data_IF_054514985785
#
_entry.id   IF_054514985785
#
_cell.length_a   1.000
_cell.length_b   1.000
_cell.length_c   1.000
_cell.angle_alpha   90.00
_cell.angle_beta   90.00
_cell.angle_gamma   90.00
#
_symmetry.space_group_name_H-M   'P 1'
#
loop_
_entity.id
_entity.type
_entity.pdbx_description
1 polymer ?
#
# COMPACT_ATOMS: atom_id res chain seq x y z
N UNK A 1 -3.05 -14.16 -2.67
CA UNK A 1 -3.00 -12.92 -2.50
C UNK A 1 -2.15 -12.49 -1.05
N UNK A 2 -1.22 -12.03 -1.32
CA UNK A 2 -0.36 -11.24 -0.51
C UNK A 2 -0.67 -9.97 -0.10
N UNK A 3 -0.78 -9.35 1.01
CA UNK A 3 -0.58 -8.37 1.76
C UNK A 3 0.41 -7.43 2.42
N UNK A 4 0.73 -6.44 1.94
CA UNK A 4 1.79 -5.89 2.71
C UNK A 4 1.29 -4.21 2.84
N UNK A 5 1.74 -3.63 3.79
CA UNK A 5 1.93 -2.17 4.52
C UNK A 5 3.06 -1.69 4.51
N UNK A 6 3.53 -1.13 3.60
CA UNK A 6 4.86 0.29 3.63
C UNK A 6 4.61 1.32 4.15
N UNK A 7 5.12 1.46 5.01
CA UNK A 7 5.56 2.90 5.94
C UNK A 7 6.76 3.41 4.92
N UNK A 8 6.13 4.64 4.99
CA UNK A 8 7.66 5.30 3.92
C UNK A 8 7.81 6.70 4.82
N UNK A 9 9.54 7.29 4.87
CA UNK A 9 9.42 8.77 4.53
C UNK A 9 9.97 9.28 3.43
N UNK A 10 9.07 10.26 3.39
CA UNK A 10 9.24 11.06 2.02
C UNK A 10 9.87 12.49 2.31
N UNK A 11 10.75 13.31 1.21
CA UNK A 11 10.62 14.83 1.48
C UNK A 11 9.59 15.42 1.71
N UNK A 12 10.03 16.33 2.40
CA UNK A 12 8.83 16.95 3.48
C UNK A 12 7.93 17.79 2.47
N UNK A 13 8.19 18.15 1.04
CA UNK A 13 7.62 19.41 -0.16
C UNK A 13 6.71 18.48 -0.71
N UNK A 14 7.43 17.17 -0.60
CA UNK A 14 7.01 16.09 -1.81
C UNK A 14 5.88 14.85 -1.48
N UNK A 15 5.07 14.97 -0.48
CA UNK A 15 4.01 14.16 0.50
C UNK A 15 2.99 13.99 -0.10
N UNK A 16 2.79 14.97 -0.89
CA UNK A 16 1.36 14.80 -1.60
C UNK A 16 1.44 14.19 -2.94
N UNK A 17 2.92 14.82 -4.12
CA UNK A 17 3.27 13.96 -5.00
C UNK A 17 3.80 12.76 -4.95
N UNK A 18 4.13 12.46 -3.94
CA UNK A 18 4.60 11.18 -3.63
C UNK A 18 3.59 10.07 -3.34
N UNK A 19 2.56 10.46 -2.37
CA UNK A 19 1.07 9.86 -2.16
C UNK A 19 0.53 9.45 -3.53
N UNK A 20 0.11 10.56 -4.11
CA UNK A 20 -0.57 10.62 -5.75
C UNK A 20 0.08 9.46 -6.41
N UNK A 21 1.40 9.52 -7.06
CA UNK A 21 2.55 8.31 -7.75
C UNK A 21 1.93 7.18 -7.16
N UNK A 22 2.44 6.73 -5.98
CA UNK A 22 2.00 5.58 -4.93
C UNK A 22 0.48 4.83 -5.55
N UNK A 23 -0.17 5.71 -4.95
CA UNK A 23 -1.77 5.26 -5.35
C UNK A 23 -2.02 5.16 -7.17
N UNK A 24 -1.53 5.47 -8.30
CA UNK A 24 -1.23 5.63 -9.42
C UNK A 24 -0.67 3.99 -9.69
N UNK A 25 0.15 3.54 -8.63
CA UNK A 25 0.98 1.72 -9.30
C UNK A 25 -0.43 1.12 -8.61
N UNK A 26 -0.45 0.45 -9.82
CA UNK A 26 -1.18 -1.60 -9.74
C UNK A 26 -0.39 -1.99 -8.89
N UNK A 27 -1.07 -2.66 -7.65
CA UNK A 27 -1.42 -2.90 -6.61
C UNK A 27 -1.37 -2.35 -5.55
N UNK A 28 -1.08 -0.96 -5.42
CA UNK A 28 -1.62 -0.52 -4.16
C UNK A 28 -2.88 0.11 -4.19
N UNK A 29 -3.45 -0.28 -3.35
CA UNK A 29 -5.39 -0.60 -2.71
C UNK A 29 -5.13 0.72 -2.21
N UNK A 30 -4.42 1.47 -1.31
CA UNK A 30 -4.83 2.91 -0.40
C UNK A 30 -3.57 3.35 -0.52
N UNK A 31 -3.43 4.60 -0.19
CA UNK A 31 -2.12 5.37 0.36
C UNK A 31 -2.46 6.34 1.53
N UNK A 32 -2.26 6.15 2.78
CA UNK A 32 -2.66 6.89 3.63
C UNK A 32 -1.74 8.08 3.81
N UNK A 33 -2.00 9.61 4.31
CA UNK A 33 -1.02 10.72 4.78
C UNK A 33 -1.19 9.80 6.84
N UNK A 34 0.19 9.87 7.42
CA UNK A 34 -0.03 9.66 8.46
C UNK A 34 0.58 10.68 9.57
N UNK A 35 0.17 10.71 11.25
CA UNK A 35 1.48 11.72 11.71
C UNK A 35 1.64 10.50 12.12
N UNK A 36 3.07 10.74 12.55
CA UNK A 36 3.69 9.65 13.59
C UNK A 36 5.54 9.62 12.61
N UNK A 37 6.05 8.53 12.71
CA UNK A 37 7.20 8.25 12.32
C UNK A 37 7.46 8.32 11.06
N UNK A 38 6.48 8.03 10.75
CA UNK A 38 6.69 7.43 9.11
C UNK A 38 5.28 8.68 8.28
N UNK A 39 5.68 9.15 7.20
CA UNK A 39 5.02 10.43 6.44
C UNK A 39 3.96 9.86 5.64
N UNK A 40 4.08 8.35 5.42
CA UNK A 40 2.89 7.80 4.18
C UNK A 40 2.79 6.31 4.68
N UNK A 41 1.92 5.55 4.44
CA UNK A 41 1.74 4.11 4.68
C UNK A 41 0.88 3.41 3.55
N UNK A 42 1.60 3.31 2.58
CA UNK A 42 0.82 2.41 1.64
C UNK A 42 0.46 1.07 1.58
N UNK A 43 -0.83 0.24 1.55
CA UNK A 43 -1.05 -0.91 1.12
C UNK A 43 -1.42 -1.25 0.09
N UNK A 44 -0.40 -2.86 0.20
CA UNK A 44 -0.67 -3.31 -1.23
C UNK A 44 -0.83 -5.00 -1.34
N UNK A 45 -1.66 -4.91 -2.60
CA UNK A 45 -2.33 -6.68 -2.72
C UNK A 45 -2.04 -6.89 -3.80
N UNK A 46 -1.46 -7.58 -3.96
CA UNK A 46 -0.74 -8.71 -5.46
C UNK A 46 -1.27 -10.36 -5.25
N UNK A 47 -0.65 -10.67 -6.14
CA UNK A 47 -1.05 -12.00 -6.45
C UNK A 47 -0.35 -13.12 -5.71
N UNK A 48 1.03 -12.65 -5.41
CA UNK A 48 2.17 -13.50 -4.79
C UNK A 48 3.25 -12.91 -4.25
N UNK A 49 4.22 -13.26 -3.49
CA UNK A 49 5.25 -12.37 -2.78
C UNK A 49 6.64 -12.32 -4.35
N UNK A 50 6.07 -12.53 -5.27
CA UNK A 50 7.53 -12.25 -6.70
C UNK A 50 6.60 -10.89 -7.03
N UNK A 51 5.47 -10.65 -7.08
CA UNK A 51 4.77 -9.31 -7.33
C UNK A 51 5.08 -8.19 -6.54
N UNK A 52 4.86 -8.48 -5.49
CA UNK A 52 5.11 -8.20 -3.70
C UNK A 52 6.66 -7.54 -3.98
N UNK A 53 7.89 -8.26 -4.10
CA UNK A 53 9.55 -8.17 -4.08
C UNK A 53 9.46 -6.94 -5.52
N UNK A 54 8.96 -7.45 -6.98
CA UNK A 54 8.26 -6.77 -7.89
C UNK A 54 8.07 -5.27 -7.90
N UNK A 55 6.90 -4.73 -7.32
CA UNK A 55 5.79 -3.60 -7.02
C UNK A 55 7.12 -2.83 -6.09
N UNK A 56 7.33 -3.17 -4.61
CA UNK A 56 8.72 -2.44 -4.07
C UNK A 56 9.59 -2.19 -4.46
N UNK A 57 10.37 -3.23 -5.21
CA UNK A 57 12.03 -3.12 -5.74
C UNK A 57 11.81 -1.81 -7.42
N UNK A 58 11.08 -2.46 -7.96
CA UNK A 58 11.30 -1.97 -9.24
C UNK A 58 10.24 -0.91 -9.66
N UNK A 59 9.57 -0.44 -8.78
CA UNK A 59 8.37 0.89 -8.73
C UNK A 59 8.08 1.62 -7.53
N UNK A 60 8.11 1.39 -6.42
CA UNK A 60 7.44 2.16 -4.94
C UNK A 60 9.48 2.84 -4.62
N UNK A 61 10.17 2.34 -4.81
CA UNK A 61 11.55 2.36 -4.45
C UNK A 61 12.05 3.50 -5.22
N UNK A 62 11.44 3.39 -6.65
CA UNK A 62 11.97 4.20 -7.52
C UNK A 62 10.94 5.60 -7.56
N UNK A 63 10.35 5.84 -7.02
CA UNK A 63 9.62 7.19 -6.82
C UNK A 63 10.32 7.98 -5.94
N UNK A 64 10.81 9.44 -6.93
CA UNK A 64 11.19 10.65 -6.39
C UNK A 64 10.88 11.06 -5.12
N UNK A 65 11.36 11.77 -4.60
CA UNK A 65 10.87 11.55 -2.67
C UNK A 65 11.02 11.16 -1.40
N UNK A 66 11.24 9.67 -2.03
CA UNK A 66 11.08 8.44 -1.28
C UNK A 66 12.52 8.27 -0.34
N UNK A 67 12.37 8.43 0.60
CA UNK A 67 13.50 8.43 1.53
C UNK A 67 14.03 7.14 2.60
N UNK A 68 13.08 6.68 2.73
CA UNK A 68 13.10 5.07 3.77
C UNK A 68 12.13 4.68 3.77
N UNK A 69 11.95 3.34 3.32
CA UNK A 69 10.59 2.48 3.32
C UNK A 69 11.02 1.26 4.73
N UNK A 70 9.52 0.70 5.16
CA UNK A 70 9.81 -0.45 5.93
C UNK A 70 8.81 -1.13 5.21
N UNK A 71 8.64 -2.68 4.75
CA UNK A 71 7.98 -3.17 4.71
C UNK A 71 7.29 -4.55 5.76
N UNK A 72 5.81 -4.23 5.90
CA UNK A 72 5.20 -5.36 6.62
C UNK A 72 4.82 -6.46 5.98
N UNK A 73 5.17 -7.66 5.63
CA UNK A 73 4.15 -8.54 4.95
C UNK A 73 2.81 -8.97 6.02
N UNK A 74 1.70 -9.24 5.92
CA UNK A 74 0.91 -10.02 6.32
C UNK A 74 0.84 -11.15 6.62
N UNK A 75 0.84 -11.75 7.46
CA UNK A 75 0.65 -13.24 7.59
C UNK A 75 -0.90 -13.83 7.99
N UNK A 76 -1.30 -12.77 8.47
CA UNK A 76 -3.27 -13.20 8.50
C UNK A 76 -3.49 -12.00 8.72
N UNK A 77 -4.68 -11.70 7.92
CA UNK A 77 -6.08 -10.28 8.39
C UNK A 77 -6.77 -11.05 8.95
N UNK A 78 -7.17 -10.04 9.73
CA UNK A 78 -7.92 -9.75 10.08
C UNK A 78 -9.29 -8.31 10.08
N UNK A 79 -10.27 -9.25 9.31
CA UNK A 79 -11.32 -8.12 8.84
C UNK A 79 -12.65 -8.60 8.93
N UNK A 80 -13.71 -7.36 9.76
CA UNK A 80 -14.85 -8.00 9.95
C UNK A 80 -15.68 -7.23 8.62
N UNK A 81 -15.46 -6.72 7.54
CA UNK A 81 -15.99 -6.33 6.62
C UNK A 81 -15.74 -6.99 5.19
N UNK A 82 -14.87 -8.72 5.45
CA UNK A 82 -15.03 -9.33 4.55
C UNK A 82 -16.35 -9.86 4.29
N UNK A 83 -17.13 -9.80 5.31
CA UNK A 83 -18.82 -10.46 5.10
C UNK A 83 -19.63 -9.88 4.21
N UNK A 84 -19.92 -8.47 4.34
CA UNK A 84 -20.94 -7.69 3.83
C UNK A 84 -21.04 -7.37 2.14
N UNK A 85 -19.68 -7.67 1.81
CA UNK A 85 -19.41 -7.56 0.20
C UNK A 85 -20.12 -8.39 -0.53
N UNK A 86 -20.09 -9.99 -0.29
CA UNK A 86 -21.21 -10.95 -0.53
C UNK A 86 -22.07 -10.99 -0.21
N UNK A 87 -22.91 -10.49 0.30
CA UNK A 87 -24.38 -10.45 0.66
C UNK A 87 -25.13 -9.19 -0.48
N UNK A 88 -24.18 -8.35 -1.06
CA UNK A 88 -24.86 -7.19 -1.90
C UNK A 88 -25.02 -7.80 -3.20
N UNK A 89 -24.84 -8.63 -3.69
CA UNK A 89 -24.62 -9.84 -5.17
C UNK A 89 -26.21 -10.16 -5.31
N UNK A 90 -27.26 -10.45 -4.18
CA UNK A 90 -28.07 -11.05 -3.95
C UNK A 90 -29.74 -10.60 -3.76
N UNK A 91 -29.86 -9.24 -4.10
CA UNK A 91 -30.97 -8.16 -4.04
C UNK A 91 -30.88 -7.73 -5.19
N UNK A 92 -30.84 -8.38 -6.50
CA UNK A 92 -31.33 -7.33 -7.47
C UNK A 92 -32.06 -8.70 -8.46
#
# INVERSE_FOLDING_TARGET
MVTALVLLNVERDKVNEVAEQLAALSGISEVYSVAGQYDLVAIIRVKNNEGLAELVTKHLLKVKGVTCSQTLIAFQVYSRHDLETMFSIGQG
#
